data_IF_043760432037
#
_entry.id   IF_043760432037
#
_cell.length_a   1.000
_cell.length_b   1.000
_cell.length_c   1.000
_cell.angle_alpha   90.00
_cell.angle_beta   90.00
_cell.angle_gamma   90.00
#
_symmetry.space_group_name_H-M   'P 1'
#
loop_
_entity.id
_entity.type
_entity.pdbx_description
1 polymer ?
#
# COMPACT_ATOMS: atom_id res chain seq x y z
N UNK A 1 0.16 9.11 -0.84
CA UNK A 1 1.82 9.02 -0.26
C UNK A 1 2.20 8.79 -1.41
N UNK A 2 3.58 9.18 -1.63
CA UNK A 2 4.42 9.36 -2.81
C UNK A 2 5.78 9.01 -2.90
N UNK A 3 6.00 7.83 -3.02
CA UNK A 3 7.10 7.42 -3.64
C UNK A 3 8.19 7.44 -4.80
N UNK A 4 9.34 7.61 -5.21
CA UNK A 4 9.84 7.81 -6.84
C UNK A 4 9.44 7.48 -7.73
N UNK A 5 8.38 6.39 -7.97
CA UNK A 5 7.86 5.45 -8.66
C UNK A 5 6.50 5.31 -8.69
N UNK A 6 5.90 5.23 -7.36
CA UNK A 6 4.91 4.88 -6.94
C UNK A 6 3.75 5.75 -6.16
N UNK A 7 2.54 6.32 -6.47
CA UNK A 7 1.54 7.41 -5.65
C UNK A 7 0.84 6.18 -5.07
N UNK A 8 0.28 6.56 -3.71
CA UNK A 8 -0.75 5.92 -2.90
C UNK A 8 -1.96 6.71 -2.47
N UNK A 9 -3.46 6.52 -2.97
CA UNK A 9 -4.12 6.70 -2.85
C UNK A 9 -5.25 6.47 -2.35
N UNK A 10 -6.47 7.01 -1.47
CA UNK A 10 -6.84 6.63 -0.59
C UNK A 10 -8.81 6.20 -1.30
N UNK A 11 -9.39 5.37 -1.97
CA UNK A 11 -10.31 5.30 -2.09
C UNK A 11 -11.52 4.85 -1.49
N UNK A 12 -12.55 5.05 -2.28
CA UNK A 12 -14.14 3.92 -2.01
C UNK A 12 -14.64 3.54 -2.83
N UNK A 13 -14.64 1.74 -2.84
CA UNK A 13 -15.06 1.23 -3.97
C UNK A 13 -17.09 1.37 -4.22
N UNK A 14 -17.19 1.55 -5.26
CA UNK A 14 -18.63 2.01 -5.39
C UNK A 14 -19.63 0.98 -5.02
N UNK A 15 -19.17 -0.43 -5.77
CA UNK A 15 -19.60 -1.34 -5.21
C UNK A 15 -20.41 -2.15 -3.95
N UNK A 16 -19.02 -1.87 -3.25
CA UNK A 16 -19.00 -2.72 -1.80
C UNK A 16 -19.53 -1.16 -1.29
N UNK A 17 -18.95 -0.10 -0.95
CA UNK A 17 -19.08 0.84 -0.05
C UNK A 17 -17.88 0.95 0.71
N UNK A 18 -16.53 -0.15 0.48
CA UNK A 18 -15.85 -0.16 1.46
C UNK A 18 -14.49 0.79 1.35
N UNK A 19 -13.59 1.29 2.15
CA UNK A 19 -12.06 1.61 2.02
C UNK A 19 -11.37 1.43 1.90
N UNK A 20 -10.64 1.58 0.44
CA UNK A 20 -9.39 0.51 -0.18
C UNK A 20 -8.12 1.80 -0.19
N UNK A 21 -7.02 1.03 0.03
CA UNK A 21 -5.68 1.89 -0.75
C UNK A 21 -5.52 1.37 -1.67
N UNK A 22 -5.14 2.30 -2.90
CA UNK A 22 -4.81 2.19 -4.36
C UNK A 22 -3.43 2.62 -4.70
N UNK A 23 -2.49 1.74 -4.58
CA UNK A 23 -1.34 1.94 -5.26
C UNK A 23 -0.52 1.69 -6.46
N UNK A 24 -0.67 2.99 -7.26
CA UNK A 24 -0.39 3.27 -8.37
C UNK A 24 0.81 3.09 -8.94
N UNK A 25 1.78 2.39 -9.49
CA UNK A 25 3.13 1.95 -9.71
C UNK A 25 3.20 2.15 -11.35
N UNK A 26 4.12 3.39 -11.69
CA UNK A 26 3.98 4.04 -13.26
C UNK A 26 4.94 3.03 -13.55
N UNK A 27 5.21 2.42 -15.14
CA UNK A 27 5.17 1.45 -15.91
C UNK A 27 6.21 2.05 -17.04
N UNK A 28 5.68 3.33 -17.33
CA UNK A 28 6.21 3.76 -18.42
C UNK A 28 7.74 4.60 -17.77
N UNK A 29 8.81 4.21 -18.13
CA UNK A 29 10.22 4.37 -18.30
C UNK A 29 10.89 3.24 -17.49
N UNK A 30 10.07 1.96 -17.06
CA UNK A 30 10.46 0.95 -16.17
C UNK A 30 11.18 -0.11 -17.36
N UNK A 31 12.52 -0.75 -17.18
CA UNK A 31 13.24 -1.65 -17.93
C UNK A 31 12.19 -2.67 -18.09
N UNK A 32 12.15 -4.28 -18.41
CA UNK A 32 11.64 -4.95 -18.30
C UNK A 32 11.83 -6.34 -16.90
N UNK A 33 13.12 -6.00 -16.56
CA UNK A 33 13.37 -6.64 -15.38
C UNK A 33 12.64 -5.97 -13.88
N UNK A 34 12.55 -4.44 -14.57
CA UNK A 34 11.74 -3.99 -13.36
C UNK A 34 10.04 -3.71 -13.34
N UNK A 35 9.29 -4.08 -14.77
CA UNK A 35 7.79 -4.56 -15.07
C UNK A 35 8.00 -6.07 -14.45
N UNK A 36 8.67 -6.63 -14.46
CA UNK A 36 8.80 -8.47 -13.98
C UNK A 36 9.02 -7.86 -12.54
N UNK A 37 9.40 -7.30 -11.98
CA UNK A 37 9.46 -6.93 -10.45
C UNK A 37 8.14 -6.60 -9.53
N UNK A 38 7.41 -5.62 -10.51
CA UNK A 38 6.25 -4.74 -10.36
C UNK A 38 5.01 -6.29 -10.43
N UNK A 39 5.19 -7.02 -11.44
CA UNK A 39 4.49 -8.40 -11.68
C UNK A 39 4.60 -9.09 -10.82
N UNK A 40 5.80 -9.55 -10.10
CA UNK A 40 6.13 -10.48 -9.31
C UNK A 40 5.38 -10.18 -7.61
N UNK A 41 5.73 -8.77 -7.86
CA UNK A 41 5.28 -8.15 -6.59
C UNK A 41 3.70 -8.41 -6.08
N UNK A 42 2.83 -7.99 -7.13
CA UNK A 42 1.23 -8.31 -7.05
C UNK A 42 0.78 -10.32 -6.84
N UNK A 43 1.54 -10.95 -7.74
CA UNK A 43 2.18 -12.35 -7.94
C UNK A 43 1.90 -12.72 -6.26
N UNK A 44 3.01 -12.21 -5.29
CA UNK A 44 3.33 -12.65 -3.91
C UNK A 44 2.03 -11.98 -3.33
N UNK A 45 1.73 -10.83 -3.39
CA UNK A 45 0.45 -9.69 -2.69
C UNK A 45 -0.68 -10.73 -2.66
N UNK A 46 -1.06 -11.51 -4.24
CA UNK A 46 -2.37 -12.04 -4.11
C UNK A 46 -2.39 -13.56 -3.51
N UNK A 47 -1.08 -14.08 -3.29
CA UNK A 47 -0.88 -15.24 -2.49
C UNK A 47 -1.25 -15.03 -0.94
N UNK A 48 -1.16 -14.26 -0.49
CA UNK A 48 -0.66 -14.16 0.98
C UNK A 48 -2.00 -13.76 1.47
N UNK A 49 -2.63 -14.12 2.18
CA UNK A 49 -3.52 -14.55 3.30
C UNK A 49 -3.64 -14.35 5.01
N UNK A 50 -3.55 -13.37 5.21
CA UNK A 50 -3.43 -13.60 6.35
C UNK A 50 -3.64 -12.06 7.83
N UNK A 51 -4.10 -12.39 8.91
CA UNK A 51 -4.23 -11.25 9.31
C UNK A 51 -3.67 -9.93 9.63
N UNK A 52 -2.41 -10.54 9.88
CA UNK A 52 -1.18 -9.39 9.79
C UNK A 52 -0.42 -8.86 8.87
N UNK A 53 -1.18 -8.89 7.66
CA UNK A 53 -0.37 -8.65 6.39
C UNK A 53 -1.69 -8.40 5.06
N UNK A 54 -1.28 -6.79 5.02
CA UNK A 54 -2.60 -6.13 4.40
C UNK A 54 -2.82 -6.99 2.98
N UNK A 55 -3.98 -7.16 3.31
CA UNK A 55 -5.04 -7.99 2.04
C UNK A 55 -4.84 -6.88 0.61
N UNK A 56 -4.40 -7.87 -0.25
CA UNK A 56 -4.56 -8.19 -1.81
C UNK A 56 -5.59 -8.01 -2.35
N UNK A 57 -6.85 -7.30 -3.38
CA UNK A 57 -7.95 -6.86 -3.63
C UNK A 57 -7.51 -7.51 -4.65
N UNK A 58 -7.21 -6.79 -5.55
CA UNK A 58 -7.27 -7.07 -7.60
C UNK A 58 -6.13 -5.87 -8.10
N UNK A 59 -6.17 -6.04 -9.02
CA UNK A 59 -5.16 -4.60 -10.31
C UNK A 59 -5.33 -4.63 -11.16
N UNK A 60 -5.16 -3.77 -11.90
CA UNK A 60 -5.66 -3.38 -13.06
C UNK A 60 -4.57 -1.96 -13.65
N UNK A 61 -4.69 -2.31 -14.90
CA UNK A 61 -4.18 -1.25 -15.29
C UNK A 61 -5.06 0.09 -15.68
N UNK A 62 -4.00 1.38 -15.41
CA UNK A 62 -5.07 2.51 -15.54
C UNK A 62 -5.30 2.84 -17.63
N UNK A 63 -6.39 3.63 -17.67
CA UNK A 63 -7.03 4.38 -18.86
C UNK A 63 -5.43 4.11 -19.87
N UNK A 64 -4.69 4.38 -19.69
CA UNK A 64 -3.43 5.01 -20.89
C UNK A 64 -2.54 4.07 -21.06
N UNK A 65 -2.99 2.28 -19.89
CA UNK A 65 -1.77 1.35 -19.77
C UNK A 65 -0.24 1.32 -19.30
N UNK A 66 -0.48 3.10 -18.98
CA UNK A 66 0.85 2.92 -18.21
C UNK A 66 0.87 2.95 -16.62
N UNK A 67 0.06 2.67 -16.22
CA UNK A 67 0.81 2.49 -14.95
C UNK A 67 -0.11 1.17 -14.11
N UNK A 68 0.54 0.57 -13.19
CA UNK A 68 -0.34 -0.78 -12.76
C UNK A 68 -1.04 0.25 -11.62
N UNK A 69 -2.48 -0.12 -11.27
CA UNK A 69 -3.06 0.53 -9.78
C UNK A 69 -3.42 -1.23 -9.30
N UNK A 70 -2.61 -1.30 -8.04
CA UNK A 70 -2.95 -2.36 -6.89
C UNK A 70 -4.08 -1.63 -6.04
N UNK A 71 -5.03 -2.32 -5.68
CA UNK A 71 -6.13 -2.54 -4.78
C UNK A 71 -5.80 -3.30 -3.36
N UNK A 72 -5.74 -2.60 -2.58
CA UNK A 72 -4.82 -2.85 -1.17
C UNK A 72 -6.51 -3.02 -0.34
N UNK A 73 -6.25 -3.28 0.96
CA UNK A 73 -7.48 -3.03 2.80
C UNK A 73 -5.71 -1.92 3.00
N UNK A 74 -7.35 -0.99 3.08
CA UNK A 74 -6.41 0.09 3.61
C UNK A 74 -6.62 0.05 5.46
N UNK A 75 -5.15 0.46 5.94
CA UNK A 75 -4.81 0.17 6.99
C UNK A 75 -5.07 1.94 7.20
N UNK A 76 -5.64 1.89 8.54
CA UNK A 76 -6.27 3.68 8.98
C UNK A 76 -5.15 4.45 10.07
N UNK A 77 -4.26 3.51 10.93
CA UNK A 77 -3.83 4.54 11.98
C UNK A 77 -2.36 4.85 11.19
N UNK A 78 -2.37 4.92 10.35
CA UNK A 78 -0.86 5.38 9.82
C UNK A 78 -0.15 4.56 9.92
N UNK A 79 1.33 4.84 9.37
CA UNK A 79 2.38 4.16 9.69
C UNK A 79 3.13 4.24 10.98
N UNK A 80 4.02 3.16 11.27
CA UNK A 80 4.62 2.81 12.63
C UNK A 80 5.90 3.98 13.17
N UNK A 81 6.35 3.91 11.71
CA UNK A 81 7.38 5.36 11.73
C UNK A 81 7.00 7.03 12.38
N UNK A 82 5.64 7.41 11.42
CA UNK A 82 4.88 7.99 11.53
C UNK A 82 4.54 8.77 13.58
N UNK A 83 3.87 7.14 13.60
CA UNK A 83 3.63 6.77 15.10
C UNK A 83 4.97 7.45 16.09
N UNK A 84 6.14 6.43 15.84
CA UNK A 84 7.09 6.78 16.69
C UNK A 84 7.31 8.34 17.03
N UNK A 85 7.15 8.88 15.54
CA UNK A 85 7.50 10.39 15.28
C UNK A 85 6.75 11.60 16.32
N UNK A 86 5.41 11.10 16.33
CA UNK A 86 4.30 11.84 17.26
C UNK A 86 5.06 11.50 18.45
N UNK A 87 4.94 10.17 19.35
CA UNK A 87 5.67 10.08 20.39
C UNK A 87 6.49 10.61 20.88
N UNK A 88 7.78 10.94 20.09
CA UNK A 88 8.83 11.17 20.30
C UNK A 88 8.47 12.90 20.45
N UNK A 89 7.76 13.65 19.58
CA UNK A 89 7.36 15.21 19.80
C UNK A 89 6.51 15.29 21.14
N UNK A 90 5.62 14.47 21.81
CA UNK A 90 4.93 14.28 22.64
C UNK A 90 5.67 14.04 24.16
N UNK A 91 6.25 13.68 23.93
CA UNK A 91 7.53 13.34 25.21
C UNK A 91 6.75 12.19 25.85
N UNK A 92 5.96 11.52 25.10
CA UNK A 92 5.39 10.03 25.64
C UNK A 92 5.86 9.13 25.02
N UNK A 93 6.77 8.05 25.92
CA UNK A 93 6.87 6.40 25.09
C UNK A 93 6.21 5.86 25.16
N UNK A 94 5.90 4.75 24.36
CA UNK A 94 4.68 3.64 24.24
C UNK A 94 5.34 2.85 25.71
N UNK A 95 4.10 2.16 26.11
CA UNK A 95 4.11 1.47 26.96
C UNK A 95 4.51 0.01 27.04
N UNK A 96 5.26 -0.64 27.76
CA UNK A 96 5.59 -2.41 27.37
C UNK A 96 4.69 -2.52 26.73
N UNK A 97 3.65 -2.77 27.31
CA UNK A 97 2.23 -3.49 26.89
C UNK A 97 1.78 -3.09 25.43
N UNK A 98 2.41 -1.87 24.93
CA UNK A 98 2.08 -1.87 23.33
C UNK A 98 3.13 -2.39 22.46
N UNK A 99 4.32 -2.60 23.12
CA UNK A 99 5.56 -3.40 22.44
C UNK A 99 5.14 -5.08 22.31
N UNK A 100 4.78 -5.78 24.02
CA UNK A 100 4.81 -6.98 23.72
C UNK A 100 3.88 -7.69 23.95
#
# INVERSE_FOLDING_TARGET
GDGSYSSVYKAKRIADQQIYCIKKVKLFGLSEKEKQNALNEVRILAKINHPNVIRYKEAFLDQEGSALCLVLEYADDKDLYQKIKTKKISDQPYSEEDIW
#
